data_IF_441309047739
#
_entry.id   IF_441309047739
#
_cell.length_a   1.000
_cell.length_b   1.000
_cell.length_c   1.000
_cell.angle_alpha   90.00
_cell.angle_beta   90.00
_cell.angle_gamma   90.00
#
_symmetry.space_group_name_H-M   'P 1'
#
loop_
_entity.id
_entity.type
_entity.pdbx_description
1 polymer ?
#
# COMPACT_ATOMS: atom_id res chain seq x y z
N UNK A 1 7.10 -2.39 0.79
CA UNK A 1 5.35 -1.91 1.08
C UNK A 1 5.34 -2.40 2.84
N UNK A 2 5.02 -1.63 3.15
CA UNK A 2 4.98 -1.50 5.03
C UNK A 2 3.24 -2.42 5.06
N UNK A 3 3.31 -3.03 5.73
CA UNK A 3 1.79 -3.88 6.71
C UNK A 3 2.02 -3.95 8.24
N UNK A 4 0.65 -3.06 8.43
CA UNK A 4 0.96 -3.46 9.84
C UNK A 4 0.21 -4.43 10.35
N UNK A 5 -0.23 -4.80 10.68
CA UNK A 5 -1.23 -5.79 11.60
C UNK A 5 -1.31 -5.40 13.14
N UNK A 6 -2.59 -5.11 13.75
CA UNK A 6 -2.58 -4.72 15.01
C UNK A 6 -3.86 -5.62 15.57
N UNK A 7 -4.38 -5.99 16.41
CA UNK A 7 -5.55 -6.86 16.64
C UNK A 7 -6.78 -6.36 15.85
N UNK A 8 -7.30 -7.22 15.14
CA UNK A 8 -8.65 -7.12 14.23
C UNK A 8 -8.25 -6.11 13.49
N UNK A 9 -7.02 -5.59 13.19
CA UNK A 9 -6.86 -4.85 11.75
C UNK A 9 -5.62 -4.30 10.77
N UNK A 10 -5.75 -4.34 9.78
CA UNK A 10 -4.64 -4.39 8.31
C UNK A 10 -4.80 -3.45 8.27
N UNK A 11 -3.05 -2.70 8.16
CA UNK A 11 -2.99 -1.24 7.81
C UNK A 11 -1.86 -1.61 6.92
N UNK A 12 -1.69 -0.64 5.58
CA UNK A 12 -0.89 -0.52 4.50
C UNK A 12 -0.26 0.93 4.20
N UNK A 13 1.21 1.02 4.36
CA UNK A 13 1.72 2.01 3.70
C UNK A 13 1.11 3.31 2.70
N UNK A 14 0.95 2.45 1.75
CA UNK A 14 0.14 2.67 1.01
C UNK A 14 -1.33 1.64 0.19
N UNK A 15 -2.02 2.26 -0.36
CA UNK A 15 -3.02 1.87 -0.49
C UNK A 15 -3.52 1.58 -2.72
N UNK A 16 -2.96 2.57 -2.69
CA UNK A 16 -2.69 2.48 -4.30
C UNK A 16 -1.59 2.24 -5.24
N UNK A 17 -1.00 1.26 -5.74
CA UNK A 17 0.20 0.88 -6.10
C UNK A 17 0.17 0.49 -7.81
N UNK A 18 1.41 0.63 -8.62
CA UNK A 18 1.05 0.28 -10.15
C UNK A 18 1.64 -1.13 -9.99
N UNK A 19 1.40 -1.56 -11.65
CA UNK A 19 1.24 -2.83 -11.69
C UNK A 19 3.27 -3.43 -11.76
N UNK A 20 3.62 -4.44 -10.84
CA UNK A 20 4.97 -5.15 -10.83
C UNK A 20 5.04 -5.40 -9.66
N UNK A 21 6.31 -5.91 -9.45
CA UNK A 21 6.88 -6.54 -8.12
C UNK A 21 7.27 -5.83 -7.12
N UNK A 22 6.33 -6.57 -5.48
CA UNK A 22 7.04 -5.60 -4.77
C UNK A 22 6.93 -6.69 -3.61
N UNK A 23 7.79 -6.32 -2.65
CA UNK A 23 7.99 -7.09 -1.05
C UNK A 23 7.27 -6.07 0.09
N UNK A 24 6.37 -6.94 0.53
CA UNK A 24 5.41 -6.39 1.63
C UNK A 24 6.24 -6.85 2.83
N UNK A 25 6.14 -5.94 3.82
CA UNK A 25 7.45 -6.35 4.92
C UNK A 25 5.90 -6.25 5.65
N UNK A 26 5.44 -7.49 6.46
CA UNK A 26 4.81 -7.45 7.08
C UNK A 26 4.58 -7.68 9.41
N UNK A 27 4.55 -6.97 9.52
CA UNK A 27 4.44 -6.97 10.77
C UNK A 27 3.62 -6.83 12.06
N UNK A 28 3.50 -7.63 12.77
CA UNK A 28 2.55 -8.36 14.07
C UNK A 28 2.73 -7.01 14.97
N UNK A 29 2.05 -5.84 15.52
CA UNK A 29 2.21 -4.90 16.41
C UNK A 29 0.95 -5.61 17.85
N UNK A 30 -0.16 -6.63 17.12
CA UNK A 30 -0.48 -6.89 18.15
C UNK A 30 -0.67 -7.92 18.71
N UNK A 31 -1.33 -8.59 19.75
CA UNK A 31 -1.52 -9.45 21.09
C UNK A 31 -1.84 -10.69 20.52
N UNK A 32 -2.73 -10.83 19.19
CA UNK A 32 -2.93 -12.11 18.65
C UNK A 32 -1.23 -12.74 17.39
N UNK A 33 -1.72 -14.02 17.28
CA UNK A 33 -0.81 -14.29 16.50
C UNK A 33 -2.18 -13.75 14.44
N UNK A 34 -1.64 -13.52 13.83
CA UNK A 34 -1.65 -12.91 12.37
C UNK A 34 -1.21 -12.99 11.02
N UNK A 35 -1.29 -13.44 9.90
CA UNK A 35 -0.79 -13.73 8.80
C UNK A 35 -1.29 -12.16 7.62
N UNK A 36 -0.34 -12.22 6.62
CA UNK A 36 -0.67 -11.50 6.08
C UNK A 36 -1.03 -12.23 4.74
N UNK A 37 -2.48 -11.85 4.06
CA UNK A 37 -3.17 -12.40 2.75
C UNK A 37 -3.08 -11.87 1.82
N UNK A 38 -2.68 -11.58 0.48
CA UNK A 38 -2.99 -10.90 -0.96
C UNK A 38 -3.73 -11.54 -1.81
N UNK A 39 -5.22 -11.42 -1.72
CA UNK A 39 -6.01 -11.91 -3.08
C UNK A 39 -6.61 -11.28 -3.96
N UNK A 40 -6.28 -11.51 -5.16
CA UNK A 40 -7.19 -11.01 -6.18
C UNK A 40 -6.35 -11.06 -7.51
N UNK A 41 -7.47 -10.01 -8.66
CA UNK A 41 -6.58 -10.51 -9.91
C UNK A 41 -6.09 -11.93 -10.40
N UNK A 42 -6.04 -13.24 -9.61
CA UNK A 42 -5.87 -14.31 -10.16
C UNK A 42 -4.59 -14.36 -9.48
N UNK A 43 -3.95 -13.74 -8.42
CA UNK A 43 -3.12 -13.95 -7.51
C UNK A 43 -3.44 -14.29 -5.55
N UNK A 44 -3.22 -15.24 -5.17
CA UNK A 44 -3.12 -15.51 -3.47
C UNK A 44 -2.11 -16.14 -3.35
N UNK A 45 -1.59 -14.82 -2.50
CA UNK A 45 -0.55 -15.38 -1.62
C UNK A 45 0.00 -15.15 0.06
N UNK A 46 0.58 -15.69 0.90
CA UNK A 46 0.33 -15.15 2.28
C UNK A 46 1.65 -15.13 2.51
N UNK A 47 1.70 -14.69 3.92
CA UNK A 47 3.40 -15.15 4.79
C UNK A 47 2.64 -16.30 5.85
N UNK A 48 3.61 -16.83 6.65
CA UNK A 48 3.56 -17.68 7.48
C UNK A 48 2.42 -16.95 8.97
N UNK A 49 2.20 -17.95 9.70
CA UNK A 49 1.48 -16.96 11.08
C UNK A 49 2.73 -16.38 11.68
N UNK A 50 2.52 -15.25 11.90
CA UNK A 50 3.32 -14.39 12.79
C UNK A 50 2.44 -14.35 14.42
N UNK A 51 3.76 -15.04 15.31
CA UNK A 51 3.07 -14.43 16.53
C UNK A 51 3.47 -12.90 17.22
N UNK A 52 2.91 -12.47 18.33
CA UNK A 52 3.35 -11.12 18.51
C UNK A 52 4.73 -10.67 18.73
N UNK A 53 4.95 -9.36 18.16
CA UNK A 53 6.35 -8.87 17.90
C UNK A 53 7.19 -9.01 16.54
N UNK A 54 6.85 -10.37 15.78
CA UNK A 54 6.69 -11.17 14.57
C UNK A 54 7.31 -10.16 13.55
N UNK A 55 7.44 -10.35 12.49
CA UNK A 55 7.84 -10.30 11.11
C UNK A 55 7.90 -11.36 9.62
N UNK A 56 7.44 -10.89 9.07
CA UNK A 56 7.95 -11.96 7.65
C UNK A 56 7.93 -11.01 6.78
N UNK A 57 8.31 -11.24 5.65
CA UNK A 57 8.55 -10.67 3.73
C UNK A 57 7.31 -11.75 2.99
N UNK A 58 6.38 -11.38 2.27
CA UNK A 58 5.70 -11.54 0.87
C UNK A 58 6.37 -10.90 -0.08
N UNK A 59 6.97 -11.78 -1.04
CA UNK A 59 7.25 -11.18 -2.54
C UNK A 59 6.23 -11.73 -3.13
N UNK A 60 5.13 -10.51 -4.21
CA UNK A 60 4.46 -10.73 -4.97
C UNK A 60 4.52 -10.12 -6.44
N UNK A 61 4.07 -10.48 -7.41
CA UNK A 61 4.10 -9.68 -8.70
C UNK A 61 2.08 -9.25 -8.46
N UNK A 62 1.95 -8.31 -9.04
CA UNK A 62 1.07 -7.47 -8.92
C UNK A 62 0.55 -6.85 -10.31
N UNK A 63 -0.52 -7.80 -11.00
CA UNK A 63 -1.36 -6.73 -11.67
C UNK A 63 -2.22 -5.72 -11.70
N UNK A 64 -2.86 -5.27 -12.78
CA UNK A 64 -4.08 -4.23 -12.10
C UNK A 64 -4.65 -4.86 -12.00
N UNK A 65 -5.69 -4.01 -10.74
CA UNK A 65 -6.99 -4.93 -10.54
C UNK A 65 -7.05 -4.44 -8.75
N UNK A 66 -7.99 -5.19 -8.21
CA UNK A 66 -8.24 -4.97 -6.74
C UNK A 66 -8.06 -6.11 -6.01
N UNK A 67 -7.45 -6.16 -4.75
CA UNK A 67 -7.00 -6.97 -4.07
C UNK A 67 -7.25 -6.91 -2.82
N UNK A 68 -7.96 -7.91 -2.38
CA UNK A 68 -8.55 -7.61 -0.54
C UNK A 68 -7.13 -8.18 0.11
N UNK A 69 -6.85 -7.29 1.13
CA UNK A 69 -5.49 -7.54 1.87
C UNK A 69 -5.83 -8.00 3.70
N UNK A 70 -5.91 -9.13 3.93
CA UNK A 70 -6.89 -9.70 4.96
C UNK A 70 -6.16 -10.60 5.72
N UNK A 71 -6.26 -11.07 7.42
CA UNK A 71 -5.91 -12.10 8.30
C UNK A 71 -6.79 -13.01 7.85
N UNK A 72 -6.16 -14.41 7.32
CA UNK A 72 -6.63 -15.31 7.80
C UNK A 72 -6.67 -16.61 8.45
N UNK A 73 -6.41 -15.86 9.89
CA UNK A 73 -6.31 -16.74 11.22
C UNK A 73 -7.99 -16.70 11.47
N UNK A 74 -8.23 -18.05 12.13
CA UNK A 74 -9.76 -18.01 12.49
C UNK A 74 -10.68 -16.69 11.87
N UNK A 75 -11.79 -16.23 12.88
CA UNK A 75 -12.59 -15.11 12.44
C UNK A 75 -12.13 -13.75 12.22
N UNK A 76 -10.75 -14.07 12.31
CA UNK A 76 -10.14 -12.25 12.26
C UNK A 76 -10.08 -11.13 10.73
N UNK A 77 -11.23 -11.49 9.79
CA UNK A 77 -10.81 -11.19 8.94
C UNK A 77 -12.76 -10.75 8.70
N UNK A 78 -13.75 -11.75 9.46
CA UNK A 78 -14.80 -11.17 9.17
C UNK A 78 -15.23 -9.84 10.67
N UNK A 79 -13.97 -10.21 11.70
CA UNK A 79 -14.26 -9.56 12.70
C UNK A 79 -13.68 -8.03 12.45
N UNK A 80 -13.05 -7.32 10.74
CA UNK A 80 -12.54 -6.64 10.56
C UNK A 80 -11.32 -6.45 9.89
N UNK A 81 -10.50 -7.51 9.97
CA UNK A 81 -8.94 -7.70 9.61
C UNK A 81 -8.54 -7.97 8.41
N UNK A 82 -9.49 -6.75 7.47
CA UNK A 82 -9.17 -6.71 5.91
C UNK A 82 -9.11 -5.22 5.64
N UNK A 83 -8.42 -4.77 4.77
CA UNK A 83 -8.27 -3.72 3.67
C UNK A 83 -8.02 -3.94 2.42
N UNK A 84 -8.54 -2.88 1.39
CA UNK A 84 -8.44 -2.95 0.11
C UNK A 84 -7.31 -2.62 -0.30
N UNK A 85 -6.40 -3.03 -1.71
CA UNK A 85 -5.34 -2.68 -2.75
C UNK A 85 -5.63 -2.51 -3.55
N UNK A 86 -5.46 -1.34 -4.51
CA UNK A 86 -5.39 -0.90 -5.52
C UNK A 86 -4.72 -1.01 -6.25
N UNK A 87 -4.62 -1.73 -7.41
CA UNK A 87 -3.21 -1.85 -8.18
C UNK A 87 -3.74 -1.74 -9.89
N UNK A 88 -3.19 0.06 -10.40
CA UNK A 88 -3.72 0.36 -11.81
C UNK A 88 -4.12 1.61 -11.52
N UNK A 89 -3.42 2.96 -12.21
CA UNK A 89 -3.60 3.96 -11.80
C UNK A 89 -2.13 4.86 -11.70
N UNK A 90 -2.63 6.47 -12.05
CA UNK A 90 -1.58 7.42 -12.64
C UNK A 90 -1.33 7.28 -10.41
N UNK A 91 -0.72 6.93 -9.83
CA UNK A 91 -0.35 7.87 -8.51
C UNK A 91 -0.45 8.94 -8.51
N UNK A 92 -1.67 9.48 -7.61
CA UNK A 92 -1.94 10.66 -6.94
C UNK A 92 0.08 10.96 -6.52
N UNK A 93 0.60 12.06 -6.65
CA UNK A 93 2.00 12.17 -6.25
C UNK A 93 1.91 12.69 -5.11
N UNK A 94 2.84 11.63 -3.99
CA UNK A 94 3.30 12.64 -2.70
C UNK A 94 4.50 13.04 -3.36
N UNK A 95 4.87 14.16 -3.13
CA UNK A 95 5.96 14.87 -3.28
C UNK A 95 7.31 14.24 -3.20
N UNK A 96 8.26 14.29 -3.80
CA UNK A 96 9.55 14.12 -3.67
C UNK A 96 10.47 14.97 -4.65
N UNK A 97 10.55 16.17 -4.56
CA UNK A 97 11.08 16.96 -5.97
C UNK A 97 13.15 16.04 -6.14
N UNK A 98 13.55 15.84 -6.87
CA UNK A 98 14.52 15.85 -7.55
C UNK A 98 14.90 15.23 -9.04
N UNK A 99 14.82 15.79 -10.00
CA UNK A 99 15.61 15.42 -11.24
C UNK A 99 15.48 16.16 -12.46
N UNK A 100 16.35 17.60 -11.99
CA UNK A 100 16.97 18.68 -12.81
C UNK A 100 17.69 17.51 -13.90
N UNK A 101 17.44 17.52 -15.19
CA UNK A 101 17.90 16.95 -15.99
C UNK A 101 16.61 17.25 -17.15
N UNK A 102 16.63 18.19 -18.18
CA UNK A 102 17.36 19.18 -19.13
C UNK A 102 16.46 19.43 -20.26
N UNK A 103 16.37 20.69 -20.72
CA UNK A 103 15.66 21.42 -22.00
C UNK A 103 14.89 21.63 -22.06
N UNK A 104 14.97 22.98 -21.62
CA UNK A 104 13.60 23.92 -21.69
C UNK A 104 13.30 24.73 -23.30
N UNK A 105 12.45 25.43 -23.09
CA UNK A 105 12.09 26.76 -23.82
C UNK A 105 10.46 27.12 -23.45
N UNK A 106 10.36 28.66 -23.23
CA UNK A 106 9.50 28.89 -23.13
C UNK A 106 9.25 29.54 -21.16
N UNK A 107 10.40 30.97 -21.54
CA UNK A 107 9.50 31.92 -20.37
C UNK A 107 8.79 32.97 -20.48
N UNK A 108 7.38 33.04 -19.92
CA UNK A 108 6.34 33.94 -19.62
C UNK A 108 6.78 34.60 -17.97
N UNK A 109 6.80 35.67 -17.62
CA UNK A 109 6.61 36.14 -16.69
C UNK A 109 5.08 36.81 -15.84
N UNK A 110 4.73 36.81 -15.11
CA UNK A 110 3.49 36.95 -14.52
C UNK A 110 2.66 37.96 -14.78
N UNK A 111 1.51 38.33 -14.40
CA UNK A 111 0.42 39.37 -14.33
C UNK A 111 0.10 39.47 -12.96
N UNK A 112 0.33 40.50 -12.31
CA UNK A 112 -0.15 40.77 -11.00
C UNK A 112 -1.49 41.27 -10.61
N UNK A 113 -1.88 40.89 -9.33
CA UNK A 113 -3.55 41.01 -8.60
C UNK A 113 -4.33 41.59 -8.86
N UNK A 114 -5.94 41.52 -8.79
CA UNK A 114 -6.18 42.37 -7.43
C UNK A 114 -6.60 41.69 -6.13
N UNK A 115 -6.64 42.36 -5.15
CA UNK A 115 -7.44 41.89 -3.94
C UNK A 115 -8.51 42.52 -4.41
N UNK A 116 -9.88 41.41 -3.63
CA UNK A 116 -11.28 41.82 -3.42
C UNK A 116 -11.64 41.50 -2.04
N UNK A 117 -12.20 42.57 -1.76
CA UNK A 117 -12.41 42.84 -0.57
C UNK A 117 -13.48 42.07 0.98
#
# INVERSE_FOLDING_TARGET
MDVKMTDFKMELSKTTLKAGDYTFVAKNDGRHDHALEIEGSGTEEKTRTLEPGESANLTITLKDGTYEVYCPVGNHKDLGMKTELTVGGTASPSGGTNTTDGNGYGQNAPPSSPTVT
#
